data_IF_837860660370
#
_entry.id   IF_837860660370
#
_cell.length_a   1.000
_cell.length_b   1.000
_cell.length_c   1.000
_cell.angle_alpha   90.00
_cell.angle_beta   90.00
_cell.angle_gamma   90.00
#
_symmetry.space_group_name_H-M   'P 1'
#
loop_
_entity.id
_entity.type
_entity.pdbx_description
1 polymer ?
#
# COMPACT_ATOMS: atom_id res chain seq x y z
N UNK A 1 17.36 8.20 -2.92
CA UNK A 1 16.27 8.06 -1.61
C UNK A 1 15.02 7.30 -2.03
N UNK A 2 14.41 5.84 -1.64
CA UNK A 2 13.05 5.18 -1.95
C UNK A 2 11.86 6.54 -1.66
N UNK A 3 11.48 6.38 -2.92
CA UNK A 3 10.40 6.92 -3.35
C UNK A 3 8.94 6.78 -2.75
N UNK A 4 9.07 5.77 -2.09
CA UNK A 4 8.12 5.37 -1.17
C UNK A 4 8.17 5.77 0.54
N UNK A 5 9.45 6.59 0.86
CA UNK A 5 9.62 7.10 2.19
C UNK A 5 9.04 9.01 1.81
N UNK A 6 8.57 8.90 0.98
CA UNK A 6 7.72 10.41 0.53
C UNK A 6 6.38 10.28 0.60
N UNK A 7 5.47 9.13 0.77
CA UNK A 7 4.39 8.84 0.69
C UNK A 7 3.81 9.11 1.93
N UNK A 8 2.62 9.46 2.25
CA UNK A 8 1.77 9.22 3.52
C UNK A 8 1.50 7.64 3.48
N UNK A 9 0.97 7.39 4.97
CA UNK A 9 0.72 6.29 4.95
C UNK A 9 -0.59 5.71 4.23
N UNK A 10 -1.13 6.47 3.98
CA UNK A 10 -2.25 6.03 3.52
C UNK A 10 -2.00 5.38 1.85
N UNK A 11 -0.97 6.55 1.25
CA UNK A 11 -0.39 6.02 0.29
C UNK A 11 0.01 4.29 -0.24
N UNK A 12 1.14 4.76 0.83
CA UNK A 12 2.14 3.68 0.71
C UNK A 12 1.58 2.31 0.92
N UNK A 13 0.38 2.06 1.98
CA UNK A 13 -0.47 1.37 2.60
C UNK A 13 -1.86 0.80 0.63
N UNK A 14 -2.44 1.92 0.48
CA UNK A 14 -2.86 1.48 -1.11
C UNK A 14 -2.12 0.95 -1.89
N UNK A 15 -0.79 1.35 -2.04
CA UNK A 15 -0.09 0.67 -3.24
C UNK A 15 0.78 -1.17 -2.78
N UNK A 16 1.06 -1.17 -1.63
CA UNK A 16 0.59 -2.10 -0.94
C UNK A 16 -0.49 -3.18 -1.20
N UNK A 17 -1.31 -3.19 -1.27
CA UNK A 17 -2.96 -3.42 -1.27
C UNK A 17 -3.03 -3.74 -2.59
N UNK A 18 -2.85 -2.88 -3.40
CA UNK A 18 -2.99 -2.68 -5.04
C UNK A 18 -2.56 -3.76 -5.74
N UNK A 19 -0.84 -4.02 -5.32
CA UNK A 19 0.12 -4.50 -6.11
C UNK A 19 0.10 -5.90 -5.99
N UNK A 20 -0.90 -6.24 -4.09
CA UNK A 20 -0.93 -7.39 -4.27
C UNK A 20 -2.34 -8.49 -4.80
N UNK A 21 -3.23 -7.29 -4.63
CA UNK A 21 -4.51 -7.62 -5.93
C UNK A 21 -4.49 -8.10 -7.36
N UNK A 22 -3.84 -7.65 -7.44
CA UNK A 22 -2.82 -7.93 -8.84
C UNK A 22 -2.40 -9.11 -8.92
N UNK A 23 -1.32 -9.42 -8.11
CA UNK A 23 -0.75 -11.00 -8.07
C UNK A 23 -1.54 -11.66 -7.62
N UNK A 24 -2.89 -11.49 -7.04
CA UNK A 24 -4.17 -12.47 -7.09
C UNK A 24 -4.96 -12.54 -7.86
N UNK A 25 -4.66 -11.71 -8.93
CA UNK A 25 -5.50 -11.93 -10.08
C UNK A 25 -4.74 -12.52 -11.01
N UNK A 26 -3.35 -12.66 -11.20
CA UNK A 26 -2.59 -13.63 -12.15
C UNK A 26 -2.11 -12.68 -12.63
N UNK A 27 -2.19 -11.13 -12.43
CA UNK A 27 -0.85 -10.27 -12.96
C UNK A 27 0.27 -10.03 -12.45
N UNK A 28 1.11 -11.13 -12.80
CA UNK A 28 2.81 -10.94 -12.00
C UNK A 28 3.78 -10.68 -12.86
N UNK A 29 4.63 -9.47 -12.29
CA UNK A 29 5.44 -9.70 -12.49
C UNK A 29 6.88 -9.31 -11.58
N UNK A 30 8.38 -9.86 -11.87
CA UNK A 30 9.51 -9.78 -11.24
C UNK A 30 9.56 -8.30 -10.61
N UNK A 31 9.04 -7.39 -11.25
CA UNK A 31 9.07 -5.91 -11.00
C UNK A 31 7.87 -5.59 -9.77
N UNK A 32 6.84 -5.97 -9.75
CA UNK A 32 6.07 -5.68 -8.75
C UNK A 32 6.14 -6.82 -7.41
N UNK A 33 7.51 -7.75 -7.38
CA UNK A 33 7.76 -8.36 -6.16
C UNK A 33 8.55 -7.56 -5.40
N UNK A 34 9.92 -7.03 -6.42
CA UNK A 34 10.74 -6.08 -6.13
C UNK A 34 10.26 -4.54 -5.21
N UNK A 35 9.12 -4.35 -5.50
CA UNK A 35 8.34 -2.80 -5.42
C UNK A 35 7.46 -3.33 -3.59
N UNK A 36 6.90 -4.31 -3.90
CA UNK A 36 6.41 -5.10 -2.43
C UNK A 36 7.48 -4.68 -1.48
N UNK A 37 8.80 -5.24 -1.40
CA UNK A 37 9.93 -6.00 -0.58
C UNK A 37 10.35 -4.31 -0.35
N UNK A 38 10.55 -3.12 -1.47
CA UNK A 38 10.29 -1.89 -0.68
C UNK A 38 9.81 -1.25 0.09
N UNK A 39 7.95 -1.15 -0.43
CA UNK A 39 6.77 -0.99 0.75
C UNK A 39 6.87 -1.82 2.13
N UNK A 40 7.47 -3.00 1.69
CA UNK A 40 7.18 -3.65 3.64
C UNK A 40 8.36 -3.02 4.12
N UNK A 41 9.55 -2.54 3.48
CA UNK A 41 10.53 -2.16 4.22
C UNK A 41 10.61 -1.07 4.72
N UNK A 42 9.77 -0.05 4.22
CA UNK A 42 8.70 1.65 4.62
C UNK A 42 8.23 1.10 5.96
N UNK A 43 7.09 0.43 5.21
CA UNK A 43 6.03 -0.29 6.37
C UNK A 43 6.68 -0.32 7.78
N UNK A 44 7.65 -0.89 7.76
CA UNK A 44 8.50 -1.86 8.87
C UNK A 44 8.89 -0.65 9.70
N UNK A 45 9.40 0.22 8.73
CA UNK A 45 10.37 1.63 9.51
C UNK A 45 9.24 2.38 9.83
N UNK A 46 7.53 2.79 10.00
CA UNK A 46 6.96 2.98 10.23
C UNK A 46 6.28 2.41 11.40
N UNK A 47 6.36 1.29 12.04
CA UNK A 47 5.65 0.54 12.70
C UNK A 47 4.39 0.01 11.98
N UNK A 48 4.02 0.00 10.81
CA UNK A 48 2.37 -0.20 10.24
C UNK A 48 2.88 -1.87 9.80
N UNK A 49 1.83 -2.82 10.37
CA UNK A 49 1.25 -3.87 10.37
C UNK A 49 0.79 -4.43 8.98
N UNK A 50 0.73 -5.79 8.44
CA UNK A 50 -0.42 -5.84 7.80
C UNK A 50 -1.52 -5.61 7.62
N UNK A 51 -2.18 -5.86 9.30
CA UNK A 51 -3.17 -5.67 9.66
C UNK A 51 -3.59 -4.23 9.93
N UNK A 52 -2.69 -3.36 10.45
CA UNK A 52 -3.35 -1.92 9.95
C UNK A 52 -3.57 -1.54 8.88
N UNK A 53 -2.75 -1.62 8.15
CA UNK A 53 -2.82 -1.74 6.28
C UNK A 53 -4.19 -2.05 5.67
N UNK A 54 -4.83 -2.98 6.33
CA UNK A 54 -5.96 -3.34 5.64
C UNK A 54 -7.08 -2.06 6.31
N UNK A 55 -6.90 -1.55 7.57
CA UNK A 55 -7.80 -0.14 8.11
C UNK A 55 -7.32 0.98 7.38
N UNK A 56 -6.18 1.13 7.75
CA UNK A 56 -5.40 2.32 7.08
C UNK A 56 -6.00 2.25 5.85
N UNK A 57 -6.17 1.30 4.80
CA UNK A 57 -6.51 1.31 3.55
C UNK A 57 -8.31 1.30 3.59
N UNK A 58 -9.30 0.88 4.00
CA UNK A 58 -10.23 1.06 4.22
C UNK A 58 -10.97 2.62 5.11
N UNK A 59 -10.34 3.02 5.91
CA UNK A 59 -10.47 4.40 6.11
C UNK A 59 -10.53 5.54 4.78
N UNK A 60 -9.22 5.54 4.58
CA UNK A 60 -8.55 6.46 2.64
C UNK A 60 -9.62 6.21 1.93
N UNK A 61 -9.88 4.62 1.66
CA UNK A 61 -11.44 4.85 0.48
C UNK A 61 -12.69 5.32 1.09
N UNK A 62 -12.95 5.25 2.39
CA UNK A 62 -14.07 6.08 3.02
C UNK A 62 -13.99 7.46 3.13
N UNK A 63 -13.00 7.80 3.22
CA UNK A 63 -12.52 9.57 3.17
C UNK A 63 -12.35 9.87 1.83
N UNK A 64 -12.65 8.91 0.75
CA UNK A 64 -12.14 9.79 -0.29
C UNK A 64 -14.18 9.24 -1.16
N UNK A 65 -14.69 8.85 -0.34
CA UNK A 65 -16.34 8.39 -1.40
C UNK A 65 -17.06 9.76 -0.36
N UNK A 66 -16.68 10.53 0.74
CA UNK A 66 -16.74 11.60 1.27
C UNK A 66 -16.67 12.76 0.72
N UNK A 67 -15.62 12.99 -0.25
CA UNK A 67 -15.33 14.42 -1.27
C UNK A 67 -16.20 14.18 -2.21
N UNK A 68 -17.56 13.22 -2.47
CA UNK A 68 -17.98 12.84 -3.92
C UNK A 68 -19.49 13.46 -4.11
N UNK A 69 -20.05 13.67 -2.37
CA UNK A 69 -21.12 13.88 -2.18
C UNK A 69 -21.43 15.55 -1.69
#
# INVERSE_FOLDING_TARGET
MSLYKQLSDALLVGFFIEINKNIAKGILSTAMYQEIDLIKTEMKKRNISEIDSQKIYQEYIQSQCHLIN
#
